data_IF_764265675811
#
_entry.id   IF_764265675811
#
_cell.length_a   1.000
_cell.length_b   1.000
_cell.length_c   1.000
_cell.angle_alpha   90.00
_cell.angle_beta   90.00
_cell.angle_gamma   90.00
#
_symmetry.space_group_name_H-M   'P 1'
#
loop_
_entity.id
_entity.type
_entity.pdbx_description
1 polymer ?
#
# COMPACT_ATOMS: atom_id res chain seq x y z
N UNK A 1 -25.72 -15.02 -12.36
CA UNK A 1 -25.75 -16.28 -10.84
C UNK A 1 -24.84 -16.63 -10.09
N UNK A 2 -23.61 -15.84 -10.27
CA UNK A 2 -22.44 -15.48 -9.48
C UNK A 2 -22.79 -15.01 -8.22
N UNK A 3 -23.40 -13.26 -8.18
CA UNK A 3 -23.78 -12.22 -7.36
C UNK A 3 -24.46 -13.45 -6.32
N UNK A 4 -25.51 -14.17 -6.43
CA UNK A 4 -26.48 -15.11 -6.06
C UNK A 4 -25.66 -16.03 -4.65
N UNK A 5 -24.94 -16.66 -5.38
CA UNK A 5 -23.74 -17.75 -4.84
C UNK A 5 -23.16 -16.71 -3.51
N UNK A 6 -22.16 -15.85 -4.36
CA UNK A 6 -21.88 -14.95 -3.40
C UNK A 6 -21.94 -14.36 -2.13
N UNK A 7 -23.31 -13.75 -2.16
CA UNK A 7 -24.26 -13.62 -1.55
C UNK A 7 -24.88 -14.77 -0.45
N UNK A 8 -24.79 -16.08 -0.70
CA UNK A 8 -25.31 -16.90 0.17
C UNK A 8 -23.88 -17.51 1.10
N UNK A 9 -23.41 -17.19 0.54
CA UNK A 9 -21.74 -17.52 1.02
C UNK A 9 -21.43 -16.46 2.17
N UNK A 10 -21.48 -15.30 2.05
CA UNK A 10 -21.40 -14.07 2.79
C UNK A 10 -22.42 -14.34 3.75
N UNK A 11 -23.32 -14.92 3.77
CA UNK A 11 -24.37 -15.01 4.56
C UNK A 11 -23.76 -16.34 5.74
N UNK A 12 -22.83 -16.99 5.40
CA UNK A 12 -22.62 -17.90 6.21
C UNK A 12 -20.85 -18.00 7.02
N UNK A 13 -20.50 -16.95 6.65
CA UNK A 13 -19.10 -16.57 6.57
C UNK A 13 -18.93 -17.32 7.71
N UNK A 14 -19.79 -16.97 9.24
CA UNK A 14 -19.70 -17.30 10.40
C UNK A 14 -19.47 -18.83 10.48
N UNK A 15 -19.94 -19.75 9.65
CA UNK A 15 -20.43 -20.98 10.01
C UNK A 15 -18.96 -21.67 9.21
N UNK A 16 -18.24 -21.01 8.71
CA UNK A 16 -16.99 -21.37 8.32
C UNK A 16 -16.04 -21.85 8.92
N UNK A 17 -15.71 -21.10 10.36
CA UNK A 17 -14.96 -21.69 11.03
C UNK A 17 -13.26 -21.59 10.32
N UNK A 18 -12.68 -22.58 10.87
CA UNK A 18 -10.99 -22.78 10.06
C UNK A 18 -11.27 -22.21 8.68
N UNK A 19 -12.08 -22.67 7.90
CA UNK A 19 -12.05 -22.42 6.34
C UNK A 19 -12.36 -21.12 6.28
N UNK A 20 -12.68 -19.66 6.84
CA UNK A 20 -13.13 -18.34 6.47
C UNK A 20 -11.77 -17.66 6.05
N UNK A 21 -10.58 -17.59 6.17
CA UNK A 21 -9.76 -17.68 5.79
C UNK A 21 -9.16 -17.75 3.80
N UNK A 22 -9.22 -19.48 3.81
CA UNK A 22 -9.70 -19.63 2.68
C UNK A 22 -10.61 -19.21 1.69
N UNK A 23 -11.83 -18.82 2.39
CA UNK A 23 -12.74 -18.24 1.07
C UNK A 23 -12.95 -17.02 1.37
N UNK A 24 -12.12 -16.07 1.50
CA UNK A 24 -11.63 -14.67 1.61
C UNK A 24 -10.58 -14.74 0.76
N UNK A 25 -9.10 -15.27 0.35
CA UNK A 25 -8.59 -15.92 -0.58
C UNK A 25 -9.13 -15.53 -1.71
N UNK A 26 -10.12 -16.61 -2.14
CA UNK A 26 -10.98 -17.39 -3.18
C UNK A 26 -11.81 -15.67 -3.20
N UNK A 27 -12.42 -15.76 -2.74
CA UNK A 27 -13.03 -14.16 -2.64
C UNK A 27 -12.41 -12.47 -3.25
N UNK A 28 -11.68 -12.54 -3.03
CA UNK A 28 -10.43 -11.79 -3.80
C UNK A 28 -9.85 -12.60 -4.89
N UNK A 29 -9.55 -13.35 -4.88
CA UNK A 29 -9.41 -14.11 -6.36
C UNK A 29 -10.51 -13.78 -7.71
N UNK A 30 -11.72 -14.20 -6.86
CA UNK A 30 -12.83 -13.72 -7.72
C UNK A 30 -13.09 -12.37 -8.27
N UNK A 31 -12.99 -11.75 -7.51
CA UNK A 31 -12.99 -10.27 -7.22
C UNK A 31 -11.84 -9.46 -8.23
N UNK A 32 -10.85 -10.12 -8.29
CA UNK A 32 -9.55 -9.96 -9.41
C UNK A 32 -9.91 -10.22 -10.58
N UNK A 33 -10.22 -11.43 -11.37
CA UNK A 33 -10.79 -12.58 -11.96
C UNK A 33 -12.21 -11.71 -12.35
N UNK A 34 -12.96 -11.79 -11.80
CA UNK A 34 -14.42 -10.96 -12.20
C UNK A 34 -14.48 -9.83 -13.01
N UNK A 35 -13.71 -8.40 -12.13
CA UNK A 35 -13.59 -7.00 -12.41
C UNK A 35 -12.60 -7.25 -13.67
N UNK A 36 -11.88 -7.71 -13.93
CA UNK A 36 -11.27 -7.64 -15.34
C UNK A 36 -12.26 -7.86 -16.43
N UNK A 37 -13.28 -8.45 -16.46
CA UNK A 37 -14.34 -8.78 -17.83
C UNK A 37 -15.58 -8.10 -17.55
N UNK A 38 -15.91 -7.72 -16.88
CA UNK A 38 -17.14 -6.93 -16.52
C UNK A 38 -17.13 -5.33 -16.51
N UNK A 39 -17.98 -4.40 -17.19
CA UNK A 39 -17.73 -2.81 -17.42
C UNK A 39 -19.21 -2.32 -16.45
N UNK A 40 -19.95 -3.18 -15.56
CA UNK A 40 -21.40 -2.62 -14.94
C UNK A 40 -21.03 -3.00 -13.76
N UNK A 41 -21.12 -1.59 -12.82
CA UNK A 41 -21.00 -1.31 -11.14
C UNK A 41 -21.11 -3.11 -10.36
N UNK A 42 -20.10 -2.89 -10.05
CA UNK A 42 -20.01 -4.27 -9.32
C UNK A 42 -19.98 -4.07 -7.76
N UNK A 43 -20.78 -3.20 -7.33
CA UNK A 43 -20.97 -2.57 -6.01
C UNK A 43 -21.32 -3.25 -5.01
N UNK A 44 -21.71 -4.97 -5.57
CA UNK A 44 -22.22 -6.43 -4.71
C UNK A 44 -20.98 -6.43 -3.84
N UNK A 45 -19.35 -6.42 -4.24
CA UNK A 45 -18.37 -6.36 -3.54
C UNK A 45 -18.25 -6.31 -1.91
N UNK A 46 -18.97 -4.94 -1.84
CA UNK A 46 -19.05 -4.29 -0.61
C UNK A 46 -20.02 -4.81 0.53
N UNK A 47 -20.94 -5.95 -0.12
CA UNK A 47 -22.26 -6.32 0.82
C UNK A 47 -21.22 -7.74 1.51
N UNK A 48 -20.04 -7.91 0.97
CA UNK A 48 -19.41 -9.22 1.23
C UNK A 48 -18.62 -8.50 3.12
N UNK A 49 -18.51 -6.68 2.54
CA UNK A 49 -17.53 -6.28 3.66
C UNK A 49 -18.10 -5.91 5.39
N UNK A 50 -19.68 -6.17 5.27
CA UNK A 50 -20.88 -5.24 5.85
C UNK A 50 -20.48 -6.61 7.01
N UNK A 51 -20.07 -7.78 6.69
CA UNK A 51 -19.69 -9.03 7.05
C UNK A 51 -18.70 -9.41 8.02
N UNK A 52 -17.47 -8.67 7.70
CA UNK A 52 -16.11 -8.90 7.92
C UNK A 52 -15.72 -8.34 9.45
N UNK A 53 -15.21 -8.65 9.78
CA UNK A 53 -14.34 -8.15 11.49
C UNK A 53 -12.87 -7.79 10.77
N UNK A 54 -12.38 -6.99 11.87
CA UNK A 54 -11.25 -6.35 11.91
C UNK A 54 -9.97 -7.21 11.27
N UNK A 55 -9.96 -8.79 11.50
CA UNK A 55 -8.93 -9.55 10.94
C UNK A 55 -9.09 -10.23 9.58
N UNK A 56 -10.76 -10.01 9.06
CA UNK A 56 -10.75 -10.31 7.78
C UNK A 56 -10.20 -9.68 6.96
N UNK A 57 -10.46 -8.26 7.46
CA UNK A 57 -9.68 -7.35 6.81
C UNK A 57 -8.41 -7.02 6.32
N UNK A 58 -8.00 -7.86 7.27
CA UNK A 58 -6.19 -7.91 7.39
C UNK A 58 -5.97 -9.21 6.02
N UNK A 59 -6.84 -10.32 6.36
CA UNK A 59 -6.73 -10.99 5.02
C UNK A 59 -6.96 -10.82 4.13
N UNK A 60 -7.83 -10.17 3.90
CA UNK A 60 -8.09 -9.34 2.60
C UNK A 60 -7.19 -8.80 2.15
N UNK A 61 -6.65 -7.74 2.42
CA UNK A 61 -5.41 -6.67 2.13
C UNK A 61 -4.39 -8.04 1.80
N UNK A 62 -3.88 -9.05 2.99
CA UNK A 62 -2.63 -9.81 2.66
C UNK A 62 -2.72 -10.73 0.87
N UNK A 63 -4.17 -10.78 1.18
CA UNK A 63 -4.83 -11.50 -0.58
C UNK A 63 -4.22 -10.47 -1.82
N UNK A 64 -4.92 -9.60 -1.48
CA UNK A 64 -4.83 -8.26 -2.85
C UNK A 64 -3.47 -8.07 -2.40
N UNK A 65 -2.56 -7.90 -2.11
CA UNK A 65 -0.87 -7.74 -1.82
C UNK A 65 -0.38 -9.25 -2.80
N UNK A 66 -1.08 -10.16 -2.20
CA UNK A 66 -0.56 -11.71 -2.89
C UNK A 66 -1.02 -11.18 -4.86
N UNK A 67 -2.11 -11.18 -5.18
CA UNK A 67 -2.37 -10.90 -6.59
C UNK A 67 -1.58 -9.58 -6.98
N UNK A 68 -1.44 -8.61 -6.44
CA UNK A 68 -1.05 -7.20 -6.85
C UNK A 68 0.53 -8.04 -7.23
N UNK A 69 1.19 -8.73 -6.30
CA UNK A 69 2.97 -9.07 -6.47
C UNK A 69 3.25 -10.35 -7.52
N UNK A 70 2.02 -10.63 -8.05
CA UNK A 70 1.94 -12.22 -9.21
C UNK A 70 2.73 -10.77 -10.24
N UNK A 71 3.85 -11.21 -11.00
CA UNK A 71 4.39 -10.85 -12.20
C UNK A 71 3.28 -11.30 -13.44
N UNK A 72 2.27 -12.21 -13.35
CA UNK A 72 0.97 -12.02 -14.51
C UNK A 72 0.20 -11.39 -14.83
N UNK A 73 0.09 -9.94 -12.97
CA UNK A 73 -0.46 -8.66 -13.35
C UNK A 73 -0.20 -7.91 -13.68
N UNK A 74 -0.09 -7.61 -14.58
CA UNK A 74 0.96 -6.28 -15.54
C UNK A 74 0.30 -5.23 -15.26
N UNK A 75 0.85 -3.62 -15.77
CA UNK A 75 0.64 -2.79 -15.33
C UNK A 75 -0.89 -2.05 -15.47
N UNK A 76 -1.22 -2.48 -16.47
CA UNK A 76 -2.38 -2.13 -16.96
C UNK A 76 -3.54 -2.89 -16.62
N UNK A 77 -3.21 -3.90 -16.42
CA UNK A 77 -4.56 -4.44 -15.15
C UNK A 77 -4.16 -4.24 -13.59
N UNK A 78 -3.28 -3.74 -13.11
CA UNK A 78 -2.86 -3.13 -11.83
C UNK A 78 -4.00 -1.67 -11.65
N UNK A 79 -3.53 -0.92 -12.76
CA UNK A 79 -4.39 0.46 -13.05
C UNK A 79 -5.90 0.29 -13.10
N UNK A 80 -6.62 -0.58 -14.07
CA UNK A 80 -7.97 -1.39 -14.37
C UNK A 80 -7.98 -1.63 -12.60
N UNK A 81 -7.70 -2.46 -12.11
CA UNK A 81 -7.96 -2.36 -10.85
C UNK A 81 -8.24 -1.36 -9.75
N UNK A 82 -7.08 -0.25 -9.42
CA UNK A 82 -7.15 0.63 -8.43
C UNK A 82 -8.57 1.64 -9.70
N UNK A 83 -8.81 1.24 -10.32
CA UNK A 83 -10.00 2.41 -10.84
C UNK A 83 -10.67 1.92 -10.62
N UNK A 84 -10.87 0.72 -10.81
CA UNK A 84 -12.54 -0.23 -10.45
C UNK A 84 -12.88 0.00 -9.01
N UNK A 85 -12.18 -0.81 -8.14
CA UNK A 85 -12.91 -0.93 -6.78
C UNK A 85 -11.56 -0.58 -5.67
N UNK A 86 -10.27 -1.36 -6.03
CA UNK A 86 -9.14 -0.49 -4.98
C UNK A 86 -9.07 0.65 -4.54
N UNK A 87 -8.73 1.44 -5.49
CA UNK A 87 -9.28 3.25 -4.66
C UNK A 87 -10.83 3.56 -3.76
N UNK A 88 -11.35 2.55 -4.26
CA UNK A 88 -12.86 2.74 -3.51
C UNK A 88 -13.12 2.29 -2.13
N UNK A 89 -12.38 0.92 -2.13
CA UNK A 89 -11.99 -0.14 -1.67
C UNK A 89 -10.94 0.69 -0.11
N UNK A 90 -9.87 1.41 -0.59
CA UNK A 90 -9.15 1.76 0.33
C UNK A 90 -9.50 3.28 1.09
N UNK A 91 -10.13 3.94 0.26
CA UNK A 91 -11.01 5.11 0.37
C UNK A 91 -12.11 5.16 1.61
N UNK A 92 -12.92 3.33 1.19
CA UNK A 92 -13.85 3.00 2.59
C UNK A 92 -12.93 2.78 4.16
N UNK A 93 -11.93 2.08 3.99
CA UNK A 93 -11.09 2.05 4.97
C UNK A 93 -10.81 2.98 5.58
N UNK A 94 -10.04 4.25 4.71
CA UNK A 94 -9.48 5.26 5.41
C UNK A 94 -11.02 5.89 6.15
N UNK A 95 -12.03 5.91 5.20
CA UNK A 95 -12.82 6.34 6.01
C UNK A 95 -13.79 5.68 7.55
N UNK A 96 -13.22 4.41 7.61
CA UNK A 96 -13.21 3.76 8.67
C UNK A 96 -14.40 2.72 8.51
N UNK A 97 -14.49 2.58 7.96
CA UNK A 97 -16.08 1.29 7.03
C UNK A 97 -15.24 0.38 6.99
N UNK A 98 -16.24 -0.94 6.90
CA UNK A 98 -17.24 -1.14 8.01
C UNK A 98 -16.76 -0.87 9.42
N UNK A 99 -15.54 -0.98 10.00
CA UNK A 99 -14.75 -0.81 11.17
C UNK A 99 -13.02 -0.43 10.81
N UNK A 100 -13.19 0.73 11.83
CA UNK A 100 -11.88 1.40 11.79
C UNK A 100 -10.17 0.51 11.10
N UNK A 101 -9.71 0.78 10.36
CA UNK A 101 -8.48 -0.13 9.50
C UNK A 101 -7.23 -0.42 11.07
N UNK A 102 -7.10 -1.82 11.05
CA UNK A 102 -6.18 -2.36 11.91
C UNK A 102 -4.74 -2.00 11.57
N UNK A 103 -3.88 -2.28 12.76
CA UNK A 103 -2.55 -1.87 12.05
C UNK A 103 -2.10 -3.24 11.17
N UNK A 104 -2.53 -4.49 11.23
CA UNK A 104 -1.62 -5.70 9.99
C UNK A 104 -2.82 -5.34 8.96
N UNK A 105 -3.89 -4.71 8.66
CA UNK A 105 -4.06 -4.50 7.78
C UNK A 105 -3.65 -3.42 7.31
N UNK A 106 -3.02 -2.26 7.95
CA UNK A 106 -2.63 -0.83 7.12
C UNK A 106 -0.89 -1.45 6.88
N UNK A 107 -0.91 -2.71 7.46
CA UNK A 107 0.88 -2.96 6.82
C UNK A 107 0.42 -3.45 5.70
N UNK A 108 -0.44 -4.78 5.19
CA UNK A 108 -0.66 -5.31 4.36
C UNK A 108 -1.11 -4.07 3.22
N UNK A 109 -1.75 -3.65 3.10
CA UNK A 109 -1.87 -1.82 2.68
C UNK A 109 -1.01 -1.39 1.74
N UNK A 110 0.02 -1.40 2.61
CA UNK A 110 1.41 -0.68 2.73
C UNK A 110 2.11 -1.14 1.91
N UNK A 111 2.06 -2.59 1.61
CA UNK A 111 2.63 -3.29 0.43
C UNK A 111 2.30 -3.30 -0.76
N UNK A 112 0.93 -2.53 -0.86
CA UNK A 112 0.76 -2.91 -1.95
C UNK A 112 1.10 -1.38 -2.65
N UNK A 113 1.71 -0.38 -2.29
CA UNK A 113 2.40 0.65 -2.89
C UNK A 113 3.55 0.43 -4.41
N UNK A 114 4.79 -0.26 -3.49
CA UNK A 114 5.35 -0.94 -4.63
C UNK A 114 4.85 -1.53 -5.73
N UNK A 115 3.78 -2.67 -5.77
CA UNK A 115 3.00 -2.83 -7.10
C UNK A 115 2.38 -1.91 -7.57
N UNK A 116 1.70 -0.90 -6.86
CA UNK A 116 0.71 -0.25 -7.47
C UNK A 116 1.85 1.48 -8.25
N UNK A 117 2.83 1.30 -8.42
CA UNK A 117 4.05 2.08 -8.85
C UNK A 117 3.56 2.00 -10.22
N UNK A 118 2.45 2.25 -10.69
CA UNK A 118 2.65 2.53 -12.40
C UNK A 118 1.95 3.79 -12.40
N UNK A 119 2.25 4.03 -14.19
CA UNK A 119 1.42 5.87 -13.88
C UNK A 119 0.04 6.30 -14.06
N UNK A 120 -0.25 6.87 -13.56
CA UNK A 120 -1.52 6.95 -13.19
C UNK A 120 -2.19 6.56 -11.83
N UNK A 121 -1.79 6.01 -11.16
CA UNK A 121 -2.03 5.46 -9.61
C UNK A 121 -0.89 5.45 -8.77
N UNK A 122 -0.21 5.63 -9.35
CA UNK A 122 1.19 6.21 -7.94
C UNK A 122 0.96 6.96 -6.61
N UNK A 123 0.80 8.04 -7.29
CA UNK A 123 0.99 9.29 -6.85
C UNK A 123 -0.45 9.68 -5.85
N UNK A 124 -1.19 8.92 -6.12
CA UNK A 124 -2.91 9.20 -5.61
C UNK A 124 -2.97 8.00 -4.31
N UNK A 125 -2.14 6.56 -4.62
CA UNK A 125 -2.16 5.57 -3.74
C UNK A 125 -0.99 5.78 -2.88
N UNK A 126 0.14 7.05 -2.63
CA UNK A 126 0.86 7.44 -1.67
C UNK A 126 -0.41 8.82 -0.88
N UNK A 127 -0.94 9.01 -1.77
CA UNK A 127 -1.76 10.18 -0.72
C UNK A 127 -2.64 9.48 0.06
N UNK A 128 -3.13 8.53 -0.19
CA UNK A 128 -3.80 7.61 0.67
C UNK A 128 -2.83 7.09 2.02
N UNK A 129 -1.79 6.41 1.47
CA UNK A 129 -0.92 5.94 2.31
C UNK A 129 -0.41 7.24 3.85
N UNK A 130 -0.38 8.22 3.12
CA UNK A 130 0.01 9.57 4.08
C UNK A 130 -1.54 9.45 5.02
N UNK A 131 -2.24 9.42 4.48
CA UNK A 131 -3.71 9.85 5.31
C UNK A 131 -4.23 7.97 6.12
N UNK A 132 -3.40 7.39 5.80
CA UNK A 132 -3.74 6.26 7.61
C UNK A 132 -3.55 6.61 8.65
N UNK A 133 -4.42 6.47 9.80
CA UNK A 133 -4.30 6.93 10.78
C UNK A 133 -2.76 6.65 11.56
N UNK A 134 -2.30 7.63 12.59
CA UNK A 134 -0.44 7.26 13.29
C UNK A 134 -0.71 5.75 13.79
N UNK A 135 -2.21 5.37 14.88
CA UNK A 135 -2.30 4.18 14.99
C UNK A 135 -1.83 2.75 14.28
N UNK A 136 -1.93 3.12 13.10
CA UNK A 136 -2.09 1.78 11.97
C UNK A 136 -0.32 2.07 11.77
N UNK A 137 0.41 2.95 12.02
CA UNK A 137 1.78 2.82 11.16
C UNK A 137 2.48 1.83 12.61
N UNK A 138 2.83 0.20 12.18
CA UNK A 138 3.87 -0.26 13.01
C UNK A 138 4.97 -0.07 12.34
N UNK A 139 5.65 -0.25 13.22
CA UNK A 139 7.47 -0.41 13.15
C UNK A 139 7.65 -2.03 11.89
N UNK A 140 7.02 -2.98 12.31
CA UNK A 140 6.89 -4.01 11.27
C UNK A 140 6.39 -3.90 9.60
N UNK A 141 5.48 -3.10 9.77
CA UNK A 141 5.33 -2.44 8.37
C UNK A 141 6.76 -2.44 7.71
N UNK A 142 6.77 -1.02 8.13
CA UNK A 142 7.66 -0.31 7.48
C UNK A 142 8.71 -1.41 6.78
N UNK A 143 9.66 -1.70 7.37
CA UNK A 143 10.98 -2.81 7.50
C UNK A 143 10.59 -3.69 6.27
N UNK A 144 9.40 -4.04 6.15
CA UNK A 144 8.96 -5.07 4.88
C UNK A 144 8.46 -4.11 3.52
N UNK A 145 8.67 -2.40 3.85
CA UNK A 145 7.86 -1.64 2.59
C UNK A 145 9.02 -1.87 1.55
N UNK A 146 10.34 -1.06 2.12
CA UNK A 146 11.15 -0.80 1.22
C UNK A 146 11.65 -1.88 0.39
N UNK A 147 11.86 -3.11 0.57
CA UNK A 147 12.37 -4.24 0.26
C UNK A 147 11.50 -4.63 -1.14
N UNK A 148 10.39 -4.32 -0.97
CA UNK A 148 9.04 -4.77 -2.14
C UNK A 148 9.49 -3.82 -3.43
N UNK A 149 10.23 -2.27 -2.83
CA UNK A 149 10.03 -1.23 -3.63
C UNK A 149 11.26 -0.94 -4.89
N UNK A 150 12.26 -1.74 -4.24
CA UNK A 150 13.68 -1.56 -4.76
C UNK A 150 13.81 -2.97 -6.15
N UNK A 151 12.37 -4.01 -5.90
CA UNK A 151 12.52 -5.39 -6.44
C UNK A 151 11.36 -5.03 -7.43
N UNK A 152 10.34 -4.35 -7.45
CA UNK A 152 8.89 -4.08 -7.94
C UNK A 152 9.42 -3.13 -9.13
N UNK A 153 10.66 -2.06 -9.35
CA UNK A 153 10.44 -1.30 -10.24
C UNK A 153 12.14 -0.41 -9.84
N UNK A 154 12.93 -0.92 -10.59
CA UNK A 154 14.36 -0.34 -10.22
C UNK A 154 14.66 1.13 -10.92
N UNK A 155 13.38 1.62 -12.11
CA UNK A 155 13.20 2.60 -12.29
C UNK A 155 12.19 3.45 -11.45
N UNK A 156 11.44 3.02 -10.63
CA UNK A 156 10.63 4.09 -9.49
C UNK A 156 11.27 5.03 -9.21
N UNK A 157 12.66 5.23 -8.66
CA UNK A 157 12.86 6.96 -8.32
C UNK A 157 12.66 7.43 -9.28
N UNK A 158 13.67 7.33 -10.33
CA UNK A 158 13.42 8.60 -12.03
C UNK A 158 12.07 8.33 -12.03
N UNK A 159 11.09 7.83 -12.08
CA UNK A 159 9.92 7.85 -12.58
C UNK A 159 9.10 8.74 -11.65
N UNK A 160 9.01 8.43 -10.18
CA UNK A 160 8.33 8.58 -9.30
C UNK A 160 9.09 9.70 -8.08
N UNK A 161 9.87 10.44 -8.48
CA UNK A 161 10.92 11.03 -7.51
C UNK A 161 10.15 11.43 -5.83
N UNK A 162 9.02 12.66 -6.28
CA UNK A 162 8.29 13.23 -5.41
C UNK A 162 7.83 11.95 -4.19
N UNK A 163 6.97 11.53 -5.02
CA UNK A 163 6.27 10.33 -4.48
C UNK A 163 6.67 9.14 -3.48
N UNK A 164 7.91 8.61 -3.76
CA UNK A 164 9.12 8.52 -3.35
C UNK A 164 9.57 9.00 -1.69
N UNK A 165 10.05 10.37 -1.85
CA UNK A 165 10.47 11.02 -1.06
C UNK A 165 8.86 11.44 0.24
N UNK A 166 7.98 11.16 -0.41
CA UNK A 166 6.95 11.36 0.36
C UNK A 166 6.91 10.27 1.05
N UNK A 167 6.60 8.90 0.82
CA UNK A 167 6.87 7.72 1.37
C UNK A 167 7.82 7.45 2.26
N UNK A 168 9.42 7.81 2.11
CA UNK A 168 10.23 8.43 2.66
C UNK A 168 10.15 8.86 4.29
N UNK A 169 9.53 10.07 3.98
CA UNK A 169 9.27 11.23 5.20
C UNK A 169 7.70 10.02 6.05
N UNK A 170 7.00 9.34 5.28
CA UNK A 170 5.58 8.73 6.33
C UNK A 170 6.78 7.66 7.17
N UNK A 171 8.12 7.36 6.75
CA UNK A 171 8.73 6.37 7.66
C UNK A 171 9.56 7.10 8.04
N UNK A 172 10.70 7.81 8.19
CA UNK A 172 11.00 8.50 9.11
C UNK A 172 10.08 9.21 10.23
N UNK A 173 9.01 9.95 9.50
CA UNK A 173 8.09 10.44 11.08
C UNK A 173 7.72 8.92 12.04
N UNK A 174 7.57 7.88 11.46
CA UNK A 174 7.02 6.73 12.21
C UNK A 174 7.78 6.34 13.02
N UNK A 175 8.89 5.65 12.52
CA UNK A 175 10.16 4.67 12.62
C UNK A 175 11.39 6.01 13.30
N UNK A 176 11.48 6.89 13.02
CA UNK A 176 12.91 7.75 13.44
C UNK A 176 14.03 7.33 12.58
N UNK A 177 15.08 7.32 12.46
CA UNK A 177 16.41 7.12 12.10
C UNK A 177 17.15 5.69 12.88
N UNK A 178 16.27 4.59 12.78
CA UNK A 178 17.57 3.80 13.63
C UNK A 178 18.42 3.48 12.76
N UNK A 179 19.20 2.87 13.47
CA UNK A 179 21.26 2.63 12.75
C UNK A 179 20.82 1.42 11.74
N UNK A 180 20.18 0.42 11.84
CA UNK A 180 20.08 -0.45 10.92
C UNK A 180 19.69 -0.01 8.98
N UNK A 181 18.89 0.37 9.06
CA UNK A 181 18.40 0.95 8.03
C UNK A 181 18.82 2.09 6.98
N UNK A 182 19.71 3.05 8.49
CA UNK A 182 21.29 3.83 7.98
C UNK A 182 21.70 3.81 6.42
N UNK A 183 22.01 2.36 6.47
CA UNK A 183 22.95 2.11 5.31
C UNK A 183 22.02 2.47 3.84
N UNK A 184 20.40 1.38 4.04
CA UNK A 184 19.87 1.53 3.11
C UNK A 184 19.09 3.20 2.35
N UNK A 185 18.91 3.34 3.86
CA UNK A 185 18.59 5.13 3.56
C UNK A 185 19.54 6.24 2.85
N UNK A 186 21.11 5.52 2.98
CA UNK A 186 21.77 6.38 2.39
C UNK A 186 22.01 6.24 1.02
N UNK A 187 21.43 4.78 0.67
CA UNK A 187 21.68 4.79 -0.99
C UNK A 187 20.53 5.55 -1.69
N UNK A 188 19.12 5.42 -0.91
CA UNK A 188 18.13 6.12 -1.52
C UNK A 188 18.44 7.35 -1.84
N UNK A 189 18.68 7.61 -0.23
CA UNK A 189 19.15 9.63 -1.15
C UNK A 189 19.65 10.23 -1.23
N UNK A 190 21.38 9.19 -1.70
CA UNK A 190 22.24 9.87 -2.73
C UNK A 190 21.30 9.58 -4.45
N UNK A 191 20.66 8.57 -4.65
CA UNK A 191 20.33 8.48 -5.80
C UNK A 191 19.15 9.32 -6.21
N UNK A 192 18.50 9.83 -5.02
CA UNK A 192 17.63 10.74 -4.78
C UNK A 192 17.67 12.61 -5.16
N UNK A 193 18.90 12.67 -4.62
CA UNK A 193 19.37 13.68 -4.64
C UNK A 193 20.32 13.87 -6.24
N UNK A 194 20.36 12.47 -7.28
CA UNK A 194 20.48 12.92 -8.30
C UNK A 194 19.33 13.43 -9.06
N UNK A 195 18.00 13.05 -8.42
CA UNK A 195 16.97 13.31 -9.47
C UNK A 195 16.03 14.46 -9.13
N UNK A 196 15.00 15.35 -10.05
CA UNK A 196 14.42 16.49 -10.34
C UNK A 196 13.71 16.18 -8.59
N UNK A 197 13.63 16.72 -7.60
CA UNK A 197 12.32 16.91 -6.72
C UNK A 197 12.06 18.07 -6.58
N UNK A 198 10.72 18.05 -5.92
CA UNK A 198 10.22 19.25 -5.75
C UNK A 198 10.86 20.09 -4.50
N UNK A 199 11.74 21.19 -4.90
CA UNK A 199 12.37 21.69 -3.51
C UNK A 199 11.71 21.95 -1.99
N UNK A 200 10.34 22.28 -2.35
CA UNK A 200 9.79 21.72 -0.52
C UNK A 200 9.87 20.45 -0.20
N UNK A 201 9.39 19.50 -0.75
CA UNK A 201 9.94 17.98 -0.33
C UNK A 201 11.28 18.00 0.24
N UNK A 202 12.03 18.29 -1.02
CA UNK A 202 13.62 18.08 -0.67
C UNK A 202 14.04 18.89 0.79
N UNK A 203 13.24 19.96 1.20
CA UNK A 203 13.42 21.22 2.56
C UNK A 203 13.30 20.20 3.69
N UNK A 204 12.18 19.63 3.41
CA UNK A 204 11.26 18.89 4.72
C UNK A 204 12.08 17.44 4.48
N UNK A 205 12.09 16.95 3.63
CA UNK A 205 13.09 15.91 3.93
C UNK A 205 14.14 15.97 4.80
N UNK A 206 15.56 16.86 4.45
CA UNK A 206 16.56 17.55 5.01
C UNK A 206 16.25 17.57 6.32
N UNK A 207 14.69 18.79 6.41
CA UNK A 207 14.46 18.82 8.16
C UNK A 207 14.56 17.66 8.71
N UNK A 208 13.47 16.66 8.44
CA UNK A 208 13.21 15.33 8.98
C UNK A 208 14.42 14.13 9.26
N UNK A 209 14.96 14.40 8.63
CA UNK A 209 16.49 13.76 8.37
C UNK A 209 17.65 14.38 9.54
N UNK A 210 17.50 15.64 9.66
CA UNK A 210 18.63 16.20 10.69
C UNK A 210 17.61 16.09 12.08
N UNK A 211 16.38 16.12 12.14
CA UNK A 211 15.25 15.73 13.25
C UNK A 211 15.35 14.24 14.13
N UNK A 212 15.90 13.35 12.62
CA UNK A 212 15.98 11.54 13.29
C UNK A 212 17.20 11.63 13.21
N UNK A 213 18.41 12.26 13.55
CA UNK A 213 19.95 12.24 14.17
C UNK A 213 20.90 11.83 13.33
N UNK A 214 20.18 12.05 11.52
CA UNK A 214 21.73 12.58 10.70
C UNK A 214 22.24 13.12 10.90
N UNK A 215 23.38 13.52 10.64
CA UNK A 215 24.55 14.97 10.65
C UNK A 215 24.11 15.49 9.52
N UNK A 216 24.27 16.61 9.39
CA UNK A 216 24.21 17.86 8.32
C UNK A 216 25.40 17.58 7.29
N UNK A 217 26.08 17.02 7.92
CA UNK A 217 27.70 16.89 7.26
C UNK A 217 27.25 15.57 6.44
N UNK A 218 26.72 14.34 6.61
CA UNK A 218 26.42 12.89 6.38
C UNK A 218 25.55 13.30 5.15
N UNK A 219 24.64 14.61 5.69
CA UNK A 219 23.77 14.89 4.23
C UNK A 219 24.43 15.68 3.29
N UNK A 220 25.17 16.51 3.26
CA UNK A 220 26.36 17.40 2.55
C UNK A 220 27.55 16.65 1.80
N UNK A 221 27.31 15.59 2.56
CA UNK A 221 28.53 14.59 1.46
C UNK A 221 27.53 13.88 0.50
N UNK A 222 25.96 13.90 0.56
CA UNK A 222 25.75 13.07 -0.52
C UNK A 222 25.29 14.19 -1.73
N UNK A 223 26.13 15.50 -1.32
CA UNK A 223 25.55 16.98 -2.16
C UNK A 223 27.29 16.96 -3.11
N UNK A 224 27.94 16.26 -3.22
CA UNK A 224 29.21 16.50 -3.86
C UNK A 224 29.46 14.87 -4.77
#
# INVERSE_FOLDING_TARGET
MLKTHIQTAVTRLDALGCDRQKFLELYVYILFSIIKEQSESTTWYRELWQHLERDDFADVAASINTYLSDESTGNDAKATLWHRWLHDYWQGRLDGKPVGIGSVEANAIMGWLGDLAVPGVFAEAVTFAESLPESAHTIEAMCNWFPPFEQADPDLLSQFPNEVVRIVLLGLKTYGAQQHDRLKWQEWLKKLHETSIDPTLKTKLYETLIGAGFSPTDIDKWSE
#
